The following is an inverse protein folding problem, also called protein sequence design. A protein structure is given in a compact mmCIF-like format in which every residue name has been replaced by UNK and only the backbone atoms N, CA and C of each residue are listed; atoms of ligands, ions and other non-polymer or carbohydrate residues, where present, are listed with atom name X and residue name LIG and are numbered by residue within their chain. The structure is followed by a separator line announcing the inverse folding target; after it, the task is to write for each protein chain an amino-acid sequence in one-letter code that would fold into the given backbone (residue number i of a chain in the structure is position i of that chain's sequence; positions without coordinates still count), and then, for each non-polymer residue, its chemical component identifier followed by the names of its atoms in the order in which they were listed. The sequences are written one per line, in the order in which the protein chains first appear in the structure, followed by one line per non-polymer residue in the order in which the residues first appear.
data_IF_102276949607
#
_entry.id   IF_102276949607
#
_cell.length_a   1.000
_cell.length_b   1.000
_cell.length_c   1.000
_cell.angle_alpha   90.00
_cell.angle_beta   90.00
_cell.angle_gamma   90.00
#
_symmetry.space_group_name_H-M   'P 1'
#
loop_
_entity.id
_entity.type
_entity.pdbx_description
1 polymer ?
#
# COMPACT_ATOMS: atom_id res chain seq x y z
N UNK A 1 -2.26 2.95 -5.02
CA UNK A 1 -1.87 2.97 -3.97
C UNK A 1 -1.48 4.98 -4.49
N UNK A 2 -2.16 5.65 -3.83
CA UNK A 2 -2.44 7.07 -3.48
C UNK A 2 -0.73 7.53 -3.31
N UNK A 3 -0.04 7.77 -4.53
CA UNK A 3 0.59 9.49 -4.44
C UNK A 3 0.12 10.66 -3.88
N UNK A 4 -0.11 11.67 -3.25
CA UNK A 4 -0.40 13.12 -3.38
C UNK A 4 1.15 13.77 -2.74
N UNK A 5 1.76 14.71 -3.55
CA UNK A 5 2.49 15.68 -2.65
C UNK A 5 1.57 16.77 -2.63
N UNK A 6 1.79 17.98 -1.77
CA UNK A 6 2.86 18.91 -2.35
C UNK A 6 4.06 19.32 -0.52
N UNK A 7 5.15 19.88 -1.40
CA UNK A 7 5.88 20.72 -1.08
C UNK A 7 6.55 20.62 0.83
N UNK A 8 7.34 19.70 0.78
CA UNK A 8 9.00 20.64 1.44
C UNK A 8 10.77 20.06 0.95
N UNK A 9 11.16 20.71 0.62
CA UNK A 9 12.86 19.99 0.32
C UNK A 9 13.42 19.11 0.96
N UNK A 10 13.41 17.43 0.90
CA UNK A 10 14.22 17.15 1.39
C UNK A 10 13.67 15.28 1.45
N UNK A 11 13.19 14.76 0.15
CA UNK A 11 12.74 13.80 -0.55
C UNK A 11 13.08 12.01 -0.26
N UNK A 12 12.72 11.60 0.36
CA UNK A 12 12.47 10.09 0.17
C UNK A 12 11.20 9.47 0.87
N UNK A 13 10.46 9.25 -0.60
CA UNK A 13 9.15 8.77 -0.78
C UNK A 13 8.10 7.37 -0.46
N UNK A 14 8.14 6.91 0.78
CA UNK A 14 7.29 6.25 1.17
C UNK A 14 6.17 6.98 2.12
N UNK A 15 4.73 6.61 1.76
CA UNK A 15 3.70 7.24 2.28
C UNK A 15 4.07 7.14 4.15
N UNK A 16 4.15 8.81 4.81
CA UNK A 16 4.66 8.86 5.88
C UNK A 16 3.00 9.01 6.15
N UNK A 17 2.00 8.00 6.25
CA UNK A 17 1.28 8.34 7.56
C UNK A 17 2.11 7.57 8.59
N UNK A 18 2.19 7.70 9.80
CA UNK A 18 2.47 7.49 11.47
C UNK A 18 2.06 6.66 11.82
N UNK A 19 0.99 5.47 11.74
CA UNK A 19 0.28 4.36 11.62
C UNK A 19 1.81 3.27 12.41
N UNK A 20 2.58 3.83 13.61
CA UNK A 20 3.68 3.24 14.40
C UNK A 20 2.70 1.59 14.49
N UNK A 21 3.06 0.75 13.69
CA UNK A 21 2.46 -0.46 14.37
C UNK A 21 3.79 -1.18 15.41
N UNK A 22 3.58 -0.81 16.21
CA UNK A 22 5.15 -1.29 17.55
C UNK A 22 5.00 -2.83 17.73
N UNK A 23 5.89 -3.42 17.72
CA UNK A 23 5.94 -4.87 17.96
C UNK A 23 6.88 -4.91 19.78
N UNK A 24 6.23 -5.78 20.10
CA UNK A 24 6.75 -6.36 21.64
C UNK A 24 6.98 -7.98 21.13
N UNK A 25 8.26 -8.44 21.62
CA UNK A 25 8.18 -9.81 21.51
C UNK A 25 7.72 -10.56 22.86
N UNK A 26 7.76 -11.32 23.01
CA UNK A 26 7.50 -12.39 24.00
C UNK A 26 8.46 -13.62 24.04
N UNK A 27 9.45 -13.43 25.27
CA UNK A 27 10.51 -14.78 24.83
C UNK A 27 10.22 -15.71 26.27
N UNK A 28 10.09 -16.99 25.92
CA UNK A 28 9.70 -18.16 27.24
C UNK A 28 11.50 -18.66 27.43
N UNK A 29 11.72 -18.84 28.22
CA UNK A 29 13.52 -18.88 28.49
C UNK A 29 14.07 -19.93 28.41
N UNK A 30 14.85 -20.64 27.48
CA UNK A 30 16.32 -21.51 27.46
C UNK A 30 16.93 -20.78 26.68
N UNK A 31 18.27 -21.21 26.19
CA UNK A 31 19.47 -20.81 25.14
C UNK A 31 19.09 -21.45 24.09
N UNK A 32 18.78 -19.97 22.83
CA UNK A 32 18.46 -20.65 21.73
C UNK A 32 16.96 -20.46 21.74
N UNK A 33 16.88 -19.20 21.90
CA UNK A 33 15.46 -18.73 21.86
C UNK A 33 14.89 -18.85 20.20
N UNK A 34 14.43 -19.49 19.56
CA UNK A 34 13.19 -18.97 18.62
C UNK A 34 12.03 -18.14 19.22
N UNK A 35 11.68 -16.84 18.80
CA UNK A 35 10.27 -16.57 18.91
C UNK A 35 8.93 -17.07 18.77
N UNK A 36 7.89 -17.32 19.37
CA UNK A 36 6.97 -18.35 19.56
C UNK A 36 5.78 -17.36 18.47
N UNK A 37 6.08 -16.63 19.07
CA UNK A 37 5.08 -15.27 17.96
C UNK A 37 5.69 -13.95 18.92
N UNK A 38 5.15 -12.98 17.23
CA UNK A 38 5.08 -11.05 17.47
C UNK A 38 3.84 -10.87 17.96
N UNK A 39 3.49 -9.77 18.68
CA UNK A 39 2.91 -8.69 19.10
C UNK A 39 2.69 -7.92 18.13
N UNK A 40 1.88 -7.13 16.96
CA UNK A 40 1.65 -5.89 16.54
C UNK A 40 0.31 -5.37 17.08
N UNK A 41 0.74 -3.78 16.96
CA UNK A 41 -0.28 -2.64 17.34
C UNK A 41 0.22 -1.92 17.05
N UNK A 42 -0.98 -1.18 16.47
CA UNK A 42 -1.15 -0.50 15.36
C UNK A 42 -2.24 0.25 14.16
N UNK A 43 -1.66 0.41 13.32
CA UNK A 43 -2.72 0.89 11.66
C UNK A 43 -1.85 1.00 10.83
N UNK A 44 -2.47 0.72 9.85
CA UNK A 44 -2.37 0.70 8.16
C UNK A 44 -3.43 1.70 7.36
N UNK A 45 -3.13 2.51 6.69
CA UNK A 45 -4.11 3.31 5.98
C UNK A 45 -4.02 3.37 4.29
N UNK A 46 -4.66 3.84 3.58
CA UNK A 46 -4.55 3.86 2.43
C UNK A 46 -4.32 2.13 1.52
N UNK A 47 -4.84 1.49 2.42
CA UNK A 47 -4.85 -0.29 1.91
C UNK A 47 -5.82 -0.65 1.10
N UNK A 48 -5.02 -1.13 -0.37
CA UNK A 48 -5.83 -1.20 -1.74
C UNK A 48 -6.56 -2.54 -1.03
N UNK A 49 -8.04 -3.69 -1.26
CA UNK A 49 -8.16 -4.50 -1.15
C UNK A 49 -8.42 -4.72 0.53
N UNK A 50 -8.13 -3.84 1.42
CA UNK A 50 -8.36 -3.88 2.86
C UNK A 50 -9.60 -4.99 3.50
N UNK A 51 -10.56 -4.68 3.37
CA UNK A 51 -12.02 -5.28 3.63
C UNK A 51 -12.12 -7.19 2.65
N UNK A 52 -12.02 -6.92 1.66
CA UNK A 52 -11.79 -8.37 0.68
C UNK A 52 -10.76 -9.47 0.79
N UNK A 53 -9.79 -8.87 1.35
CA UNK A 53 -8.45 -9.61 0.99
C UNK A 53 -8.25 -10.70 2.17
N UNK A 54 -7.89 -12.27 1.92
CA UNK A 54 -7.77 -12.96 2.91
C UNK A 54 -6.60 -13.28 3.86
N UNK A 55 -5.71 -12.04 2.67
CA UNK A 55 -4.34 -13.34 3.13
C UNK A 55 -3.46 -11.32 3.03
N UNK A 56 -2.72 -10.71 3.69
CA UNK A 56 -1.99 -9.35 3.41
C UNK A 56 -0.62 -9.64 3.81
N UNK A 57 0.47 -9.14 3.25
CA UNK A 57 1.29 -8.70 3.33
C UNK A 57 2.10 -7.68 4.09
N UNK A 58 2.44 -7.52 5.43
CA UNK A 58 2.87 -6.67 5.92
C UNK A 58 3.86 -5.83 6.51
N UNK A 59 4.39 -4.98 6.37
CA UNK A 59 5.40 -4.20 6.98
C UNK A 59 5.18 -3.64 8.39
N UNK A 60 6.44 -4.26 9.17
CA UNK A 60 6.06 -3.32 10.30
C UNK A 60 7.47 -3.39 11.09
N UNK A 61 7.64 -2.36 12.41
CA UNK A 61 9.09 -2.17 12.58
C UNK A 61 8.80 -3.10 13.75
N UNK A 62 9.98 -4.25 13.31
CA UNK A 62 10.71 -5.07 14.92
C UNK A 62 11.74 -4.66 15.69
N UNK A 63 12.51 -3.75 14.87
CA UNK A 63 13.93 -3.20 16.34
C UNK A 63 13.83 -1.70 15.85
N UNK A 64 13.35 -0.96 16.61
CA UNK A 64 13.77 0.52 17.31
C UNK A 64 15.04 1.32 16.98
N UNK A 65 16.08 0.13 17.12
CA UNK A 65 16.96 1.04 18.09
C UNK A 65 18.28 1.05 16.68
N UNK A 66 17.83 0.46 15.65
CA UNK A 66 18.78 0.54 14.25
C UNK A 66 18.27 1.25 13.39
N UNK A 67 18.99 1.83 12.19
CA UNK A 67 18.65 2.47 11.08
C UNK A 67 17.08 2.01 11.00
N UNK A 68 16.43 3.05 10.87
CA UNK A 68 14.66 2.60 10.03
C UNK A 68 14.70 1.58 8.52
N UNK A 69 15.72 1.92 7.85
CA UNK A 69 15.09 0.01 6.87
C UNK A 69 16.07 -0.74 7.06
N UNK A 70 16.73 -1.00 8.33
CA UNK A 70 17.10 -2.39 8.51
C UNK A 70 16.23 -2.91 10.14
N UNK A 71 15.31 -2.20 10.60
CA UNK A 71 14.48 -2.26 11.38
C UNK A 71 13.01 -2.86 10.84
N UNK A 72 12.58 -3.09 9.89
CA UNK A 72 11.48 -3.37 8.80
C UNK A 72 11.59 -4.90 8.68
N UNK A 73 10.51 -5.54 8.95
CA UNK A 73 10.39 -6.71 8.97
C UNK A 73 9.26 -7.29 7.90
N UNK A 74 8.79 -8.63 7.57
CA UNK A 74 7.89 -8.72 6.39
C UNK A 74 6.87 -9.46 6.99
N UNK A 75 5.32 -9.59 7.02
CA UNK A 75 4.51 -10.65 7.73
C UNK A 75 3.27 -11.26 7.01
N UNK A 76 2.86 -11.80 7.17
CA UNK A 76 1.35 -12.88 6.73
C UNK A 76 0.60 -12.23 7.93
N UNK A 77 -0.46 -11.33 7.65
CA UNK A 77 -1.35 -11.82 8.49
C UNK A 77 -2.62 -11.91 7.77
N UNK A 78 -3.83 -13.04 8.22
CA UNK A 78 -4.60 -13.64 7.73
C UNK A 78 -6.11 -13.44 8.62
N UNK A 79 -6.77 -13.04 7.96
CA UNK A 79 -7.81 -12.61 8.39
C UNK A 79 -8.82 -13.12 9.21
N UNK A 80 -9.28 -12.55 10.22
CA UNK A 80 -9.74 -13.43 11.07
C UNK A 80 -8.82 -13.85 12.42
N UNK A 81 -7.24 -13.49 12.00
CA UNK A 81 -6.29 -13.55 13.37
C UNK A 81 -6.77 -12.52 14.63
N UNK A 82 -6.46 -12.95 15.58
CA UNK A 82 -6.69 -12.22 16.68
C UNK A 82 -5.92 -11.08 17.17
N UNK A 83 -6.56 -9.98 17.29
CA UNK A 83 -6.22 -8.27 17.31
C UNK A 83 -5.70 -7.77 15.96
N UNK A 84 -6.81 -8.53 14.90
CA UNK A 84 -6.42 -8.03 13.64
C UNK A 84 -8.05 -7.35 12.93
N UNK A 85 -7.98 -6.52 12.82
CA UNK A 85 -9.18 -5.84 12.08
C UNK A 85 -9.53 -5.13 10.82
N UNK A 86 -10.11 -4.28 10.49
CA UNK A 86 -10.26 -3.56 9.51
C UNK A 86 -11.12 -2.06 9.70
N UNK A 87 -11.20 -0.98 9.42
CA UNK A 87 -11.87 -0.02 9.03
C UNK A 87 -12.84 0.24 8.29
N UNK A 88 -13.39 1.57 8.12
CA UNK A 88 -14.45 1.88 7.10
C UNK A 88 -13.62 1.80 5.63
N UNK A 89 -14.10 2.00 4.23
CA UNK A 89 -13.56 2.19 3.41
C UNK A 89 -13.26 3.67 2.61
N UNK A 90 -11.92 4.29 2.29
CA UNK A 90 -12.04 5.58 2.02
C UNK A 90 -12.71 5.84 1.07
N UNK A 91 -13.41 7.21 1.42
CA UNK A 91 -14.05 7.84 0.61
C UNK A 91 -12.95 8.47 -0.75
N UNK A 92 -13.40 8.10 -1.93
CA UNK A 92 -12.35 8.43 -3.13
C UNK A 92 -12.76 9.11 -4.24
N UNK A 93 -11.94 9.87 -4.71
CA UNK A 93 -12.63 10.90 -6.00
C UNK A 93 -12.82 10.01 -7.10
N UNK A 94 -11.98 8.92 -7.76
CA UNK A 94 -11.88 7.80 -8.06
C UNK A 94 -11.46 6.87 -7.56
N UNK A 95 -11.17 5.05 -8.42
CA UNK A 95 -11.02 4.04 -8.61
C UNK A 95 -11.96 3.58 -7.67
N UNK A 96 -13.43 4.17 -7.02
CA UNK A 96 -14.60 3.88 -6.56
C UNK A 96 -14.41 2.09 -6.47
N UNK A 97 -14.48 1.55 -7.52
CA UNK A 97 -14.52 -0.24 -7.56
C UNK A 97 -13.39 -0.65 -6.92
N UNK A 98 -12.23 -0.09 -6.57
CA UNK A 98 -10.92 -0.16 -5.59
C UNK A 98 -11.32 0.02 -3.94
N UNK A 99 -12.06 -1.26 -3.58
CA UNK A 99 -12.13 -0.47 -1.98
C UNK A 99 -11.02 -0.46 -1.54
N UNK A 100 -10.72 0.52 -0.59
CA UNK A 100 -9.24 1.12 0.09
C UNK A 100 -9.83 1.43 1.44
N UNK A 101 -8.85 1.52 2.20
CA UNK A 101 -9.41 1.52 3.60
C UNK A 101 -8.19 1.48 4.97
N UNK A 102 -8.77 1.35 5.83
CA UNK A 102 -7.45 1.09 7.06
C UNK A 102 -7.65 0.08 7.42
N UNK A 103 -6.39 -1.04 7.92
CA UNK A 103 -6.11 -2.07 8.57
C UNK A 103 -5.39 -1.88 10.35
N UNK A 104 -6.31 -2.15 11.20
CA UNK A 104 -5.71 -2.05 12.87
C UNK A 104 -5.24 -3.67 12.99
N UNK A 105 -4.66 -3.12 14.16
CA UNK A 105 -3.81 -4.18 14.80
C UNK A 105 -3.58 -3.98 16.49
N UNK A 106 -4.32 -4.49 17.09
CA UNK A 106 -4.44 -4.55 18.56
C UNK A 106 -4.64 -5.71 19.39
N UNK A 107 -2.82 -5.62 19.62
CA UNK A 107 -2.10 -6.65 20.46
C UNK A 107 -2.56 -8.00 19.12
N UNK A 108 -2.36 -8.09 18.08
CA UNK A 108 -2.75 -9.12 17.05
C UNK A 108 -1.11 -9.76 17.67
N UNK A 109 -1.61 -11.10 17.57
CA UNK A 109 -0.43 -11.99 17.63
C UNK A 109 -0.21 -13.16 16.56
N UNK A 110 0.76 -12.68 15.75
CA UNK A 110 1.54 -13.21 14.69
C UNK A 110 2.37 -14.35 14.84
N UNK A 111 2.09 -15.60 14.59
CA UNK A 111 3.26 -16.58 14.62
C UNK A 111 4.47 -16.40 14.04
N UNK A 112 5.73 -16.79 15.11
CA UNK A 112 7.10 -16.35 14.09
C UNK A 112 7.25 -17.03 12.42
N UNK A 113 6.54 -18.36 12.35
CA UNK A 113 6.56 -18.96 10.68
C UNK A 113 5.50 -17.31 9.73
N UNK A 114 5.13 -16.88 10.45
CA UNK A 114 4.86 -15.99 9.55
C UNK A 114 5.47 -14.60 9.17
N UNK A 115 6.94 -14.78 9.85
CA UNK A 115 7.84 -13.92 9.46
C UNK A 115 8.03 -14.57 7.25
N UNK A 116 7.89 -13.09 6.89
CA UNK A 116 8.22 -13.33 5.02
C UNK A 116 9.48 -13.22 5.26
N UNK A 117 10.98 -14.62 5.14
CA UNK A 117 11.99 -13.74 4.97
C UNK A 117 12.89 -13.50 6.42
N UNK A 118 13.54 -12.94 6.09
CA UNK A 118 14.80 -12.82 7.69
C UNK A 118 14.09 -11.41 8.10
N UNK A 119 14.03 -11.53 9.55
CA UNK A 119 13.83 -10.40 10.44
C UNK A 119 15.17 -9.03 9.96
N UNK A 120 14.40 -7.64 10.46
CA UNK A 120 15.04 -6.71 9.82
C UNK A 120 15.22 -6.40 8.09
N UNK A 121 14.74 -7.66 7.33
CA UNK A 121 15.05 -7.34 5.64
C UNK A 121 13.84 -7.21 4.97
N UNK A 122 12.85 -6.95 5.73
CA UNK A 122 11.72 -6.42 4.72
C UNK A 122 11.71 -5.56 3.82
N UNK A 123 12.52 -4.32 3.80
CA UNK A 123 12.68 -3.18 3.06
C UNK A 123 13.08 -4.16 1.57
N UNK A 124 14.38 -4.97 1.98
CA UNK A 124 14.79 -5.44 0.45
C UNK A 124 13.33 -6.46 -0.42
N UNK A 125 12.59 -6.73 0.30
CA UNK A 125 11.33 -7.31 -0.12
C UNK A 125 10.37 -6.12 -0.81
N UNK A 126 10.31 -4.81 -0.03
CA UNK A 126 9.56 -4.21 -0.43
C UNK A 126 10.50 -3.54 -1.88
N UNK A 127 11.60 -3.27 -1.89
CA UNK A 127 12.50 -2.85 -2.95
C UNK A 127 12.81 -3.09 -3.99
N UNK A 128 12.24 -5.08 -4.23
CA UNK A 128 12.07 -5.85 -5.30
C UNK A 128 11.00 -5.72 -6.36
N UNK A 129 9.84 -5.47 -5.58
CA UNK A 129 8.52 -5.56 -6.42
C UNK A 129 8.06 -3.61 -6.36
N UNK A 130 8.57 -2.99 -6.20
CA UNK A 130 8.18 -1.36 -6.26
C UNK A 130 8.51 -0.94 -7.89
N UNK A 131 10.00 -1.54 -8.44
CA UNK A 131 9.80 -0.72 -9.87
C UNK A 131 9.10 -1.51 -11.33
N UNK A 132 8.61 -2.82 -10.78
CA UNK A 132 7.67 -3.15 -11.66
C UNK A 132 5.86 -2.96 -11.02
N UNK A 133 5.75 -2.63 -10.06
CA UNK A 133 4.63 -1.95 -9.41
C UNK A 133 4.69 -0.57 -9.96
N UNK A 134 5.65 -0.07 -9.85
CA UNK A 134 5.36 1.84 -11.24
C UNK A 134 4.98 1.68 -12.21
N UNK A 135 5.73 0.51 -13.03
CA UNK A 135 5.47 0.21 -14.50
C UNK A 135 4.12 0.20 -14.60
N UNK A 136 3.48 -0.65 -14.32
CA UNK A 136 2.74 -1.32 -13.96
C UNK A 136 1.20 -0.49 -13.93
N UNK A 137 1.45 0.26 -12.80
CA UNK A 137 0.60 1.48 -12.64
C UNK A 137 0.98 3.12 -13.55
N UNK A 138 2.10 3.02 -14.43
CA UNK A 138 1.93 4.13 -15.49
C UNK A 138 0.88 3.27 -16.71
N UNK A 139 0.55 2.15 -16.79
CA UNK A 139 -0.38 1.39 -18.06
C UNK A 139 -1.92 2.19 -18.23
N UNK A 140 -2.59 2.15 -16.85
CA UNK A 140 -3.66 2.55 -16.74
C UNK A 140 -3.98 4.53 -17.17
N UNK A 141 -3.23 5.38 -16.76
CA UNK A 141 -3.31 6.31 -17.21
C UNK A 141 -2.93 6.50 -18.94
N UNK A 142 -2.30 5.50 -19.06
CA UNK A 142 -2.04 5.73 -20.72
C UNK A 142 -2.92 4.81 -21.37
N UNK A 143 -3.73 4.14 -20.71
CA UNK A 143 -5.05 3.38 -21.81
C UNK A 143 -5.94 4.41 -21.64
N UNK A 144 -6.25 5.07 -20.84
CA UNK A 144 -7.12 6.01 -20.20
C UNK A 144 -7.03 7.22 -21.19
N UNK A 145 -6.08 7.59 -21.42
CA UNK A 145 -5.23 8.99 -22.61
C UNK A 145 -5.76 8.25 -23.70
N UNK A 146 -5.42 7.42 -23.88
CA UNK A 146 -5.91 6.56 -25.60
C UNK A 146 -7.42 6.78 -25.45
N UNK A 147 -8.10 6.27 -24.59
CA UNK A 147 -9.32 6.03 -25.14
C UNK A 147 -10.02 7.56 -24.84
N UNK A 148 -9.49 8.48 -24.00
CA UNK A 148 -9.83 9.94 -24.71
C UNK A 148 -9.72 10.16 -25.54
N UNK A 149 -8.66 9.88 -26.43
CA UNK A 149 -8.32 10.47 -27.52
C UNK A 149 -9.36 9.46 -28.63
N UNK A 150 -9.53 8.13 -28.53
CA UNK A 150 -10.50 7.38 -29.41
C UNK A 150 -11.98 8.43 -29.36
N UNK A 151 -12.35 8.89 -28.46
CA UNK A 151 -14.04 9.48 -27.97
C UNK A 151 -13.43 10.97 -28.76
N UNK A 152 -12.59 11.62 -27.77
CA UNK A 152 -12.56 13.20 -28.50
C UNK A 152 -11.94 13.48 -29.84
N UNK A 153 -11.27 12.51 -30.72
CA UNK A 153 -10.89 12.79 -32.34
C UNK A 153 -12.35 12.54 -32.60
N UNK A 154 -13.06 11.45 -32.63
CA UNK A 154 -13.93 11.28 -33.24
C UNK A 154 -15.11 12.31 -33.28
N UNK A 155 -15.33 12.68 -32.04
CA UNK A 155 -16.08 14.30 -31.90
C UNK A 155 -15.58 15.00 -32.57
N UNK A 156 -14.49 15.62 -32.55
CA UNK A 156 -14.40 16.98 -33.41
C UNK A 156 -14.46 16.69 -34.83
N UNK A 157 -14.23 15.59 -35.30
CA UNK A 157 -14.17 15.49 -36.80
C UNK A 157 -16.01 15.68 -37.01
N UNK A 158 -17.07 15.61 -36.77
CA UNK A 158 -17.99 15.60 -36.29
C UNK A 158 -18.92 16.91 -35.95
N UNK A 159 -18.94 17.39 -34.34
CA UNK A 159 -19.43 18.95 -33.90
C UNK A 159 -19.13 20.00 -34.94
N UNK A 160 -20.57 20.42 -35.31
CA UNK A 160 -20.06 22.01 -35.73
C UNK A 160 -20.37 23.10 -34.81
N UNK A 161 -19.69 23.90 -35.07
CA UNK A 161 -19.89 25.36 -34.26
C UNK A 161 -19.29 26.42 -34.94
N UNK A 162 -19.99 27.85 -34.84
CA UNK A 162 -19.88 28.97 -35.61
C UNK A 162 -19.37 28.31 -36.87
N UNK A 163 -20.34 27.27 -37.96
CA UNK A 163 -20.15 27.43 -39.14
C UNK A 163 -19.68 25.90 -39.77
N UNK A 164 -18.23 25.85 -39.19
CA UNK A 164 -17.36 24.75 -39.20
C UNK A 164 -17.42 23.78 -38.33
N UNK A 165 -16.60 22.60 -38.56
CA UNK A 165 -16.01 21.59 -37.30
C UNK A 165 -15.58 22.06 -36.58
N UNK A 166 -15.18 21.56 -35.21
CA UNK A 166 -14.89 22.05 -34.17
C UNK A 166 -13.19 20.85 -34.35
N UNK A 167 -12.94 20.33 -35.25
CA UNK A 167 -11.61 20.27 -35.60
C UNK A 167 -10.74 20.92 -36.63
N UNK A 168 -11.05 21.70 -36.98
CA UNK A 168 -10.67 22.46 -37.95
C UNK A 168 -10.52 24.08 -37.25
N UNK A 169 -10.45 24.14 -35.90
CA UNK A 169 -9.53 25.19 -35.47
C UNK A 169 -8.37 24.77 -34.92
N UNK A 170 -7.74 26.38 -34.68
CA UNK A 170 -6.17 26.35 -34.45
C UNK A 170 -5.72 25.28 -33.29
#
# INVERSE_FOLDING_TARGET
MSQLLPRNKNEHSISHDQSRVRMRQNLKSIPIRKCDYYILNGSKFWITNFDVADILLVYAKTNFDVRPQHGISLFIIEKGMEGFSVGKPLDKLGMRGSPTGELIFEDCKVPAENLLGAEGKGVYVLMSGLDVERLVLAAGPVGIMQACCDVAFDYVHHRKQFGHKIGEFQ
#
